data_IF_786999902898
#
_entry.id   IF_786999902898
#
_cell.length_a   1.000
_cell.length_b   1.000
_cell.length_c   1.000
_cell.angle_alpha   90.00
_cell.angle_beta   90.00
_cell.angle_gamma   90.00
#
_symmetry.space_group_name_H-M   'P 1'
#
loop_
_entity.id
_entity.type
_entity.pdbx_description
1 polymer ?
#
# COMPACT_ATOMS: atom_id res chain seq x y z
N UNK A 1 -14.59 11.06 9.11
CA UNK A 1 -14.01 10.70 10.32
C UNK A 1 -12.66 10.78 9.67
N UNK A 2 -11.70 11.54 10.33
CA UNK A 2 -10.51 11.64 10.53
C UNK A 2 -9.86 11.03 11.17
N UNK A 3 -9.01 9.99 10.89
CA UNK A 3 -8.13 8.52 11.77
C UNK A 3 -7.12 9.14 12.39
N UNK A 4 -6.50 8.87 13.01
CA UNK A 4 -5.14 9.32 12.70
C UNK A 4 -4.34 7.95 12.94
N UNK A 5 -3.27 7.14 12.61
CA UNK A 5 -2.51 6.35 11.97
C UNK A 5 -1.03 6.18 13.26
N UNK A 6 -0.50 5.40 12.70
CA UNK A 6 1.25 5.61 13.13
C UNK A 6 1.72 6.64 13.28
N UNK A 7 2.52 7.02 13.87
CA UNK A 7 3.36 7.94 14.44
C UNK A 7 2.73 9.24 14.16
N UNK A 8 1.27 9.85 14.15
CA UNK A 8 0.66 10.56 14.05
C UNK A 8 -0.04 11.08 13.01
N UNK A 9 0.05 10.14 11.64
CA UNK A 9 0.44 10.58 10.53
C UNK A 9 -0.93 9.75 9.97
N UNK A 10 -2.43 10.91 9.41
CA UNK A 10 -3.67 10.71 8.82
C UNK A 10 -3.58 9.23 7.95
N UNK A 11 -4.54 8.38 8.25
CA UNK A 11 -4.79 7.32 7.83
C UNK A 11 -5.42 7.61 6.26
N UNK A 12 -4.76 7.26 5.23
CA UNK A 12 -5.50 7.60 3.88
C UNK A 12 -5.94 6.77 2.95
N UNK A 13 -7.18 6.19 3.14
CA UNK A 13 -7.79 5.72 1.36
C UNK A 13 -7.21 6.30 0.25
N UNK A 14 -6.58 4.96 -0.53
CA UNK A 14 -5.96 4.87 -1.83
C UNK A 14 -6.90 4.33 -2.85
N UNK A 15 -7.98 3.52 -2.27
CA UNK A 15 -8.50 2.82 -3.40
C UNK A 15 -9.22 4.10 -4.24
N UNK A 16 -9.15 3.34 -5.94
CA UNK A 16 -9.53 4.07 -7.00
C UNK A 16 -10.69 4.03 -7.23
N UNK A 17 -12.22 4.65 -7.05
CA UNK A 17 -13.67 4.10 -7.38
C UNK A 17 -14.05 4.21 -8.90
N UNK A 18 -13.32 5.11 -9.48
CA UNK A 18 -13.52 5.23 -10.34
C UNK A 18 -12.27 5.17 -12.05
N UNK A 19 -12.40 4.68 -13.02
CA UNK A 19 -11.48 4.59 -14.34
C UNK A 19 -10.12 3.75 -13.89
N UNK A 20 -10.06 3.15 -12.93
CA UNK A 20 -8.88 2.55 -13.14
C UNK A 20 -8.40 1.29 -13.65
N UNK A 21 -9.38 0.76 -14.19
CA UNK A 21 -9.34 0.04 -15.70
C UNK A 21 -8.66 0.04 -16.77
N UNK A 22 -8.77 1.57 -17.19
CA UNK A 22 -8.52 2.45 -18.36
C UNK A 22 -7.09 2.31 -18.03
N UNK A 23 -6.42 3.32 -16.56
CA UNK A 23 -5.22 3.41 -16.49
C UNK A 23 -4.48 2.22 -16.44
N UNK A 24 -4.62 1.17 -15.93
CA UNK A 24 -4.04 -0.48 -16.07
C UNK A 24 -3.91 -0.70 -17.14
N UNK A 25 -4.64 -0.41 -18.60
CA UNK A 25 -5.15 -1.21 -19.79
C UNK A 25 -3.19 -1.41 -20.33
N UNK A 26 -2.97 -2.42 -20.62
CA UNK A 26 -1.72 -2.48 -21.60
C UNK A 26 -0.66 -2.54 -20.65
N UNK A 27 -0.54 -2.58 -18.82
CA UNK A 27 0.48 -2.23 -18.49
C UNK A 27 0.85 -4.41 -17.81
N UNK A 28 1.73 -4.89 -17.63
CA UNK A 28 2.17 -6.25 -17.84
C UNK A 28 1.73 -6.14 -16.29
N UNK A 29 0.91 -7.53 -15.94
CA UNK A 29 0.04 -8.27 -14.90
C UNK A 29 1.48 -9.72 -14.17
N UNK A 30 1.73 -9.16 -13.02
CA UNK A 30 2.30 -10.06 -11.98
C UNK A 30 1.10 -10.75 -11.73
N UNK A 31 1.78 -11.71 -11.32
CA UNK A 31 0.90 -12.70 -10.01
C UNK A 31 1.60 -12.35 -8.96
N UNK A 32 0.86 -12.43 -7.99
CA UNK A 32 1.70 -12.28 -6.58
C UNK A 32 0.86 -13.36 -5.70
N UNK A 33 1.22 -13.39 -4.53
CA UNK A 33 0.88 -14.73 -3.87
C UNK A 33 -0.33 -14.31 -3.24
N UNK A 34 -0.91 -14.68 -2.30
CA UNK A 34 -2.34 -14.82 -1.35
C UNK A 34 -2.01 -13.86 -0.40
N UNK A 35 -0.63 -13.94 0.57
CA UNK A 35 -0.11 -12.94 1.30
C UNK A 35 0.10 -11.25 0.90
N UNK A 36 0.79 -11.37 -0.48
CA UNK A 36 1.03 -9.92 -0.75
C UNK A 36 -0.40 -9.42 -1.77
N UNK A 37 -1.09 -10.14 -1.66
CA UNK A 37 -2.50 -9.44 -2.37
C UNK A 37 -3.08 -9.19 -0.70
N UNK A 38 -2.96 -10.01 0.66
CA UNK A 38 -3.85 -8.34 1.49
C UNK A 38 -2.87 -7.89 1.83
N UNK A 39 -1.51 -7.37 2.02
CA UNK A 39 -0.68 -6.47 1.86
C UNK A 39 -1.02 -5.29 1.07
N UNK A 40 -1.40 -5.33 -0.34
CA UNK A 40 -1.69 -4.32 -1.69
C UNK A 40 -3.41 -3.87 -0.38
N UNK A 41 -4.30 -4.82 -0.23
CA UNK A 41 -5.38 -4.38 0.79
C UNK A 41 -5.07 -3.51 1.76
N UNK A 42 -4.54 -3.70 2.23
CA UNK A 42 -3.46 -3.12 3.71
C UNK A 42 -3.24 -2.07 3.23
N UNK A 43 -2.38 -1.81 2.28
CA UNK A 43 -1.59 -0.99 1.72
C UNK A 43 -2.77 0.44 1.51
N UNK A 44 -3.99 -0.21 0.39
CA UNK A 44 -4.93 0.54 -0.51
C UNK A 44 -5.77 1.24 0.67
N UNK A 45 -5.95 0.80 1.84
CA UNK A 45 -7.19 1.70 3.01
C UNK A 45 -5.93 1.96 3.93
N UNK A 46 -5.03 2.00 3.60
CA UNK A 46 -3.63 2.86 4.69
C UNK A 46 -3.87 2.46 6.10
N UNK A 47 -3.64 1.04 6.53
CA UNK A 47 -3.51 0.37 7.44
C UNK A 47 -2.00 0.36 8.02
N UNK A 48 -1.29 0.77 6.54
CA UNK A 48 -0.39 0.75 6.90
C UNK A 48 0.55 1.84 6.77
N UNK A 49 -0.26 3.21 7.41
CA UNK A 49 0.24 4.43 7.38
C UNK A 49 1.55 4.39 8.03
N UNK A 50 2.55 5.03 7.93
CA UNK A 50 2.70 6.33 6.67
C UNK A 50 3.42 5.05 5.46
N UNK A 51 3.34 4.16 5.44
CA UNK A 51 3.67 3.35 4.25
C UNK A 51 2.77 3.79 2.88
N UNK A 52 3.04 4.23 1.95
CA UNK A 52 1.74 3.85 0.75
C UNK A 52 2.23 3.33 -0.54
N UNK A 53 2.89 2.58 -0.64
CA UNK A 53 3.63 1.45 -1.37
C UNK A 53 4.17 0.22 -0.47
N UNK A 54 5.15 -0.80 -1.31
CA UNK A 54 5.87 -2.05 -0.74
C UNK A 54 6.92 -0.98 -0.53
N UNK A 55 7.48 -1.90 0.19
CA UNK A 55 9.21 -1.29 0.73
C UNK A 55 10.44 -1.22 -0.60
N UNK A 56 10.93 -0.32 -0.38
CA UNK A 56 12.22 -0.15 -1.13
C UNK A 56 12.86 -1.06 -0.03
N UNK A 57 14.57 -1.66 -0.93
CA UNK A 57 15.39 -2.51 0.44
C UNK A 57 16.12 -1.86 1.35
N UNK A 58 16.07 -0.67 1.27
CA UNK A 58 16.78 0.15 2.22
C UNK A 58 15.50 0.00 3.38
N UNK A 59 14.61 0.24 3.19
CA UNK A 59 13.49 0.61 4.10
C UNK A 59 13.42 -0.77 4.85
N UNK A 60 13.36 -2.21 4.20
CA UNK A 60 13.28 -3.26 4.88
C UNK A 60 14.46 -3.32 5.63
N UNK A 61 15.79 -3.22 5.11
CA UNK A 61 17.19 -3.31 5.88
C UNK A 61 16.63 -2.38 7.31
N UNK A 62 16.25 -1.06 7.24
CA UNK A 62 16.36 -0.19 8.31
C UNK A 62 14.95 -0.97 8.66
N UNK A 63 14.05 -2.01 8.94
CA UNK A 63 13.54 -2.23 9.87
C UNK A 63 13.56 -3.53 10.11
N UNK A 64 14.41 -4.45 9.71
CA UNK A 64 14.89 -5.40 10.36
C UNK A 64 16.39 -5.25 11.23
N UNK A 65 16.65 -4.43 11.09
CA UNK A 65 18.65 -4.27 11.48
C UNK A 65 18.31 -3.41 12.93
N UNK A 66 17.09 -3.49 13.41
CA UNK A 66 16.52 -2.56 14.55
C UNK A 66 15.66 -3.48 15.91
#
# INVERSE_FOLDING_TARGET
MDYVGHNGKPIVERVSTANAAKQIEGLTRVPIPKATAHEVISLSYGFFTPLTGFMSRQEVDGTLDN
#
